data_IF_090611986987
#
_entry.id   IF_090611986987
#
_cell.length_a   1.000
_cell.length_b   1.000
_cell.length_c   1.000
_cell.angle_alpha   90.00
_cell.angle_beta   90.00
_cell.angle_gamma   90.00
#
_symmetry.space_group_name_H-M   'P 1'
#
loop_
_entity.id
_entity.type
_entity.pdbx_description
1 polymer ?
#
# COMPACT_ATOMS: atom_id res chain seq x y z
N UNK A 1 11.80 7.78 -5.81
CA UNK A 1 11.16 6.90 -5.46
C UNK A 1 10.30 6.32 -4.30
N UNK A 2 8.94 5.96 -4.78
CA UNK A 2 7.96 6.28 -3.56
C UNK A 2 6.69 5.17 -4.36
N UNK A 3 5.80 4.74 -3.23
CA UNK A 3 5.04 3.47 -3.46
C UNK A 3 3.76 4.12 -3.09
N UNK A 4 3.12 4.50 -3.95
CA UNK A 4 1.05 4.53 -3.68
C UNK A 4 0.33 3.69 -3.18
N UNK A 5 1.07 3.00 -1.60
CA UNK A 5 0.51 2.04 -0.86
C UNK A 5 -1.17 2.29 -0.87
N UNK A 6 -1.48 3.05 -0.67
CA UNK A 6 -2.76 3.89 -0.69
C UNK A 6 -3.77 3.77 -1.50
N UNK A 7 -3.38 3.06 -2.44
CA UNK A 7 -4.31 3.27 -3.45
C UNK A 7 -5.61 1.87 -3.47
N UNK A 8 -6.51 2.36 -4.12
CA UNK A 8 -7.91 1.07 -3.78
C UNK A 8 -7.78 -0.40 -4.57
N UNK A 9 -6.48 -0.01 -5.42
CA UNK A 9 -6.50 -1.56 -5.89
C UNK A 9 -5.71 -2.60 -5.35
N UNK A 10 -4.80 -1.90 -4.17
CA UNK A 10 -4.66 -3.02 -3.23
C UNK A 10 -5.73 -3.56 -2.53
N UNK A 11 -6.54 -2.81 -2.01
CA UNK A 11 -8.22 -2.95 -1.64
C UNK A 11 -9.03 -3.97 -2.29
N UNK A 12 -7.73 -4.39 -3.82
CA UNK A 12 -8.96 -4.92 -4.64
C UNK A 12 -10.23 -4.21 -5.66
N UNK A 13 -10.22 -2.94 -5.38
CA UNK A 13 -11.08 -1.94 -5.97
C UNK A 13 -10.43 -1.16 -7.12
N UNK A 14 -11.00 -1.67 -8.38
CA UNK A 14 -10.49 -1.40 -9.42
C UNK A 14 -11.70 -0.56 -10.50
N UNK A 15 -11.71 1.00 -10.48
CA UNK A 15 -13.21 1.57 -11.02
C UNK A 15 -14.10 1.89 -10.15
N UNK A 16 -14.49 1.28 -8.60
CA UNK A 16 -15.49 1.22 -8.12
C UNK A 16 -16.20 -0.56 -8.28
N UNK A 17 -15.45 -1.22 -8.94
CA UNK A 17 -15.50 -2.67 -9.01
C UNK A 17 -14.75 -3.61 -8.18
N UNK A 18 -14.98 -3.84 -6.76
CA UNK A 18 -14.20 -5.17 -6.37
C UNK A 18 -13.96 -6.38 -7.41
N UNK A 19 -12.42 -6.55 -7.80
CA UNK A 19 -12.13 -8.03 -8.50
C UNK A 19 -11.23 -8.92 -7.73
N UNK A 20 -10.82 -8.34 -6.90
CA UNK A 20 -10.13 -9.40 -5.60
C UNK A 20 -10.46 -8.93 -4.22
N UNK A 21 -10.14 -9.69 -3.33
CA UNK A 21 -9.86 -9.68 -2.06
C UNK A 21 -9.06 -8.88 -1.75
N UNK A 22 -8.83 -8.05 -0.34
CA UNK A 22 -7.83 -6.89 -0.30
C UNK A 22 -6.33 -8.13 -0.15
N UNK A 23 -5.33 -7.28 -0.72
CA UNK A 23 -4.16 -7.95 -0.54
C UNK A 23 -2.86 -7.93 -0.70
N UNK A 24 -2.73 -6.69 0.36
CA UNK A 24 -1.71 -5.58 0.33
C UNK A 24 -0.80 -6.44 1.34
N UNK A 25 -0.75 -6.82 2.10
CA UNK A 25 -0.23 -8.01 3.19
C UNK A 25 0.79 -8.68 1.93
N UNK A 26 0.18 -9.39 1.07
CA UNK A 26 0.90 -10.53 0.16
C UNK A 26 1.55 -9.39 -0.94
N UNK A 27 0.84 -8.01 -1.14
CA UNK A 27 2.16 -7.50 -1.62
C UNK A 27 3.60 -7.29 -1.42
N UNK A 28 3.40 -7.00 0.09
CA UNK A 28 4.58 -6.60 1.08
C UNK A 28 5.40 -7.65 1.22
N UNK A 29 4.96 -8.58 1.70
CA UNK A 29 5.43 -9.84 1.90
C UNK A 29 6.41 -10.40 0.46
N UNK A 30 5.95 -10.03 -0.64
CA UNK A 30 6.66 -10.78 -1.81
C UNK A 30 8.04 -9.61 -1.67
N UNK A 31 7.55 -8.51 -1.67
CA UNK A 31 8.53 -7.23 -1.57
C UNK A 31 9.94 -7.64 -0.63
N UNK A 32 9.51 -8.01 0.70
CA UNK A 32 10.10 -8.38 1.70
C UNK A 32 11.22 -9.56 1.00
N UNK A 33 10.48 -10.57 0.38
CA UNK A 33 11.14 -11.82 -0.21
C UNK A 33 11.83 -11.70 -1.27
N UNK A 34 11.80 -10.74 -2.22
CA UNK A 34 12.58 -9.75 -2.83
C UNK A 34 13.62 -8.89 -2.24
N UNK A 35 14.38 -8.88 -1.29
CA UNK A 35 15.16 -8.10 -0.70
C UNK A 35 14.65 -6.96 -0.42
N UNK A 36 13.84 -5.61 -0.93
CA UNK A 36 13.48 -4.73 -0.72
C UNK A 36 14.26 -4.14 0.63
N UNK A 37 14.82 -3.30 1.10
CA UNK A 37 15.18 -3.01 2.85
C UNK A 37 14.39 -1.84 3.10
N UNK A 38 13.61 -1.11 2.53
CA UNK A 38 12.83 0.14 2.82
C UNK A 38 11.93 0.34 1.64
N UNK A 39 10.56 0.88 1.90
CA UNK A 39 9.69 1.69 0.96
C UNK A 39 8.96 3.12 1.58
N UNK A 40 9.22 3.83 0.85
CA UNK A 40 8.57 5.37 0.71
C UNK A 40 7.27 5.64 0.21
N UNK A 41 6.46 5.40 1.37
CA UNK A 41 4.78 5.60 1.14
C UNK A 41 4.46 7.62 0.44
N UNK A 42 4.13 7.17 -0.63
CA UNK A 42 3.82 8.38 -0.88
C UNK A 42 2.31 9.13 -0.52
N UNK A 43 1.97 9.99 -0.35
CA UNK A 43 0.73 10.98 0.03
C UNK A 43 0.41 12.27 -0.41
N UNK A 44 -0.43 12.33 -1.22
CA UNK A 44 -1.38 13.61 -1.62
C UNK A 44 -1.72 14.56 -1.19
N UNK A 45 -2.03 14.15 0.30
CA UNK A 45 -3.06 14.76 1.07
C UNK A 45 -2.71 14.75 2.38
N UNK A 46 -3.24 15.47 3.35
CA UNK A 46 -2.80 15.13 4.75
C UNK A 46 -3.12 13.96 5.58
N UNK A 47 -4.64 13.73 5.08
CA UNK A 47 -5.34 12.47 5.42
C UNK A 47 -4.88 11.51 4.63
N UNK A 48 -4.58 11.09 3.73
CA UNK A 48 -3.12 9.94 3.33
C UNK A 48 -2.02 9.94 4.49
N UNK A 49 -1.52 11.23 4.42
CA UNK A 49 0.13 11.31 4.73
C UNK A 49 -0.15 10.71 6.41
N UNK A 50 -1.88 10.93 7.06
CA UNK A 50 -2.24 9.84 8.38
C UNK A 50 -2.18 8.44 8.11
N UNK A 51 -2.74 8.50 7.51
CA UNK A 51 -2.97 6.51 6.66
C UNK A 51 -2.09 6.15 6.30
N UNK A 52 -0.71 7.02 5.58
CA UNK A 52 0.45 6.28 5.61
C UNK A 52 1.59 6.08 6.50
N UNK A 53 1.31 6.96 7.41
CA UNK A 53 2.14 6.95 8.87
C UNK A 53 1.40 5.62 9.76
N UNK A 54 0.18 5.56 9.35
CA UNK A 54 -0.45 4.06 10.12
C UNK A 54 -0.01 3.21 9.22
N UNK A 55 -0.07 3.16 8.03
CA UNK A 55 0.19 1.61 7.29
C UNK A 55 1.75 1.44 7.51
N UNK A 56 2.58 2.48 7.47
CA UNK A 56 3.84 2.08 7.95
C UNK A 56 4.77 1.79 9.31
N UNK A 57 3.74 1.77 10.23
CA UNK A 57 4.03 1.84 11.49
C UNK A 57 3.20 0.02 12.01
N UNK A 58 3.17 -0.84 11.01
CA UNK A 58 2.25 -2.08 10.92
C UNK A 58 2.95 -3.31 10.39
N UNK A 59 3.81 -2.76 9.76
CA UNK A 59 4.66 -3.48 8.97
C UNK A 59 5.96 -3.96 9.41
#
# INVERSE_FOLDING_TARGET
>A
IGANLLDSMYQGNYHGSQKHQPDLDMVLQRSWENNLSKIIITAGSLEESRKALELARTD
#
